data_IF_678874991094
#
_entry.id   IF_678874991094
#
_cell.length_a   1.000
_cell.length_b   1.000
_cell.length_c   1.000
_cell.angle_alpha   90.00
_cell.angle_beta   90.00
_cell.angle_gamma   90.00
#
_symmetry.space_group_name_H-M   'P 1'
#
loop_
_entity.id
_entity.type
_entity.pdbx_description
1 polymer ?
#
# COMPACT_ATOMS: atom_id res chain seq x y z
N UNK A 1 -27.22 9.93 9.74
CA UNK A 1 -25.78 9.59 8.56
C UNK A 1 -24.62 10.02 9.32
N UNK A 2 -23.86 9.48 10.33
CA UNK A 2 -22.46 10.08 11.48
C UNK A 2 -21.76 10.42 9.52
N UNK A 3 -21.44 12.00 9.62
CA UNK A 3 -20.43 12.40 8.64
C UNK A 3 -19.18 11.82 9.16
N UNK A 4 -18.49 11.03 7.92
CA UNK A 4 -17.11 10.15 7.70
C UNK A 4 -16.11 11.37 8.01
N UNK A 5 -14.99 11.31 8.70
CA UNK A 5 -14.24 12.33 8.63
C UNK A 5 -12.90 12.23 8.03
N UNK A 6 -12.48 13.42 7.24
CA UNK A 6 -11.05 13.18 6.54
C UNK A 6 -10.10 13.23 7.65
N UNK A 7 -8.83 12.40 7.67
CA UNK A 7 -7.57 12.65 8.04
C UNK A 7 -6.15 12.67 7.53
N UNK A 8 -5.67 14.10 7.24
CA UNK A 8 -4.40 14.57 6.91
C UNK A 8 -3.41 13.76 7.97
N UNK A 9 -2.33 12.89 6.87
CA UNK A 9 -1.36 11.92 7.63
C UNK A 9 -0.15 12.88 6.66
N UNK A 10 0.99 12.99 7.44
CA UNK A 10 2.05 13.39 7.42
C UNK A 10 2.76 12.48 5.95
N UNK A 11 3.04 13.23 5.03
CA UNK A 11 4.20 13.15 3.45
C UNK A 11 5.53 13.29 4.08
N UNK A 12 6.52 12.31 4.22
CA UNK A 12 8.22 12.13 4.28
C UNK A 12 8.44 11.60 3.14
N UNK A 13 9.78 12.01 3.11
CA UNK A 13 11.08 11.44 2.29
C UNK A 13 11.33 9.93 2.73
N UNK A 14 11.32 9.26 1.81
CA UNK A 14 11.63 7.74 2.63
C UNK A 14 13.12 7.75 2.41
N UNK A 15 13.99 8.03 3.74
CA UNK A 15 14.99 7.43 3.87
C UNK A 15 15.44 6.35 4.79
N UNK A 16 16.63 5.73 5.21
CA UNK A 16 16.50 4.76 6.27
C UNK A 16 15.85 5.29 7.69
N UNK A 17 16.22 6.18 7.85
CA UNK A 17 16.10 6.96 9.00
C UNK A 17 14.48 6.92 9.66
N UNK A 18 13.95 7.90 8.40
CA UNK A 18 12.48 7.70 8.49
C UNK A 18 11.44 6.61 8.40
N UNK A 19 12.32 5.63 7.98
CA UNK A 19 11.77 3.88 7.70
C UNK A 19 11.81 3.14 9.24
N UNK A 20 12.42 3.62 10.17
CA UNK A 20 13.25 3.14 10.95
C UNK A 20 12.15 2.22 11.81
N UNK A 21 11.90 0.80 11.80
CA UNK A 21 10.98 0.25 12.38
C UNK A 21 9.29 -0.16 11.39
N UNK A 22 9.62 0.28 10.64
CA UNK A 22 8.64 0.09 9.19
C UNK A 22 9.00 -1.00 8.27
N UNK A 23 10.69 -0.69 7.82
CA UNK A 23 11.06 -1.38 6.90
C UNK A 23 12.53 -0.56 6.64
N UNK A 24 12.75 -0.57 5.60
CA UNK A 24 14.27 -0.32 4.34
C UNK A 24 14.12 0.19 3.28
N UNK A 25 15.29 0.49 2.92
CA UNK A 25 15.88 0.94 1.37
C UNK A 25 16.22 0.06 0.53
N UNK A 26 15.60 -0.52 -0.48
CA UNK A 26 16.30 -1.97 -1.07
C UNK A 26 17.35 -1.11 -2.57
N UNK A 27 18.33 -1.54 -2.60
CA UNK A 27 18.75 -1.33 -3.95
C UNK A 27 19.40 -2.15 -5.15
N UNK A 28 18.69 -3.08 -4.89
CA UNK A 28 18.99 -3.91 -5.62
C UNK A 28 18.17 -5.45 -5.51
N UNK A 29 16.94 -5.34 -6.21
CA UNK A 29 16.18 -6.61 -6.35
C UNK A 29 16.70 -8.09 -5.85
N UNK A 30 17.31 -8.77 -6.85
CA UNK A 30 18.09 -9.20 -6.90
C UNK A 30 18.60 -10.56 -5.65
N UNK A 31 19.10 -9.31 -5.19
CA UNK A 31 20.23 -9.68 -3.90
C UNK A 31 19.64 -9.54 -2.76
N UNK A 32 18.26 -8.79 -2.52
CA UNK A 32 17.24 -8.64 -1.46
C UNK A 32 16.24 -10.04 -1.49
N UNK A 33 16.12 -10.45 -0.05
CA UNK A 33 15.12 -11.49 -0.04
C UNK A 33 14.10 -11.11 1.55
N UNK A 34 12.95 -11.34 1.49
CA UNK A 34 11.66 -11.62 2.48
C UNK A 34 11.88 -12.36 3.79
N UNK A 35 12.00 -11.72 4.85
CA UNK A 35 11.46 -12.42 6.30
C UNK A 35 10.35 -13.18 5.72
N UNK A 36 10.76 -15.00 6.46
CA UNK A 36 9.35 -15.92 6.47
C UNK A 36 9.37 -16.08 7.74
N UNK A 37 8.31 -15.60 8.51
CA UNK A 37 8.19 -16.00 9.93
C UNK A 37 6.92 -17.42 10.23
N UNK A 38 7.68 -18.68 10.48
CA UNK A 38 6.90 -19.94 10.12
C UNK A 38 5.91 -19.72 11.34
N UNK A 39 6.02 -19.27 12.47
CA UNK A 39 5.22 -19.29 14.12
C UNK A 39 4.94 -17.85 14.39
N UNK A 40 4.26 -16.68 13.62
CA UNK A 40 3.79 -15.72 13.90
C UNK A 40 3.29 -15.37 15.25
N UNK A 41 3.71 -14.39 15.86
CA UNK A 41 2.66 -14.22 17.02
C UNK A 41 1.82 -13.63 16.34
N UNK A 42 0.36 -13.97 16.87
CA UNK A 42 -0.80 -13.36 16.98
C UNK A 42 -1.28 -12.37 17.95
N UNK A 43 -1.86 -11.05 17.26
CA UNK A 43 -2.41 -10.45 17.61
C UNK A 43 -4.30 -10.38 18.59
N UNK A 44 -5.03 -9.86 18.56
CA UNK A 44 -6.09 -10.22 19.06
C UNK A 44 -6.91 -9.58 18.13
N UNK A 45 -6.60 -8.71 16.41
CA UNK A 45 -7.00 -8.81 15.02
C UNK A 45 -7.14 -10.66 14.47
N UNK A 46 -8.25 -11.15 14.21
CA UNK A 46 -7.83 -12.30 13.33
C UNK A 46 -7.60 -12.15 11.99
N UNK A 47 -6.76 -13.44 11.13
CA UNK A 47 -6.23 -13.18 10.23
C UNK A 47 -7.75 -13.67 8.74
N UNK A 48 -7.42 -12.98 8.24
CA UNK A 48 -8.11 -12.97 6.91
C UNK A 48 -8.45 -14.74 6.52
N UNK A 49 -9.95 -14.88 6.20
CA UNK A 49 -9.89 -16.38 5.69
C UNK A 49 -9.39 -16.75 4.58
N UNK A 50 -8.97 -17.69 4.68
CA UNK A 50 -8.36 -18.08 3.08
C UNK A 50 -6.99 -17.52 2.91
N UNK A 51 -6.29 -16.98 3.87
CA UNK A 51 -4.87 -16.65 4.04
C UNK A 51 -3.84 -17.14 5.13
N UNK A 52 -2.32 -17.30 4.61
CA UNK A 52 -1.60 -18.13 5.11
C UNK A 52 -1.35 -18.90 5.25
N UNK A 53 0.39 -19.25 5.79
CA UNK A 53 0.58 -20.80 6.27
C UNK A 53 0.44 -21.86 4.70
N UNK A 54 1.20 -21.55 3.66
CA UNK A 54 1.80 -21.97 2.58
C UNK A 54 3.15 -22.37 2.83
N UNK A 55 3.78 -21.23 3.46
CA UNK A 55 5.32 -21.21 3.14
C UNK A 55 5.96 -20.80 2.37
N UNK A 56 7.30 -20.74 2.18
CA UNK A 56 7.93 -20.01 0.55
C UNK A 56 7.59 -18.84 -0.14
N UNK A 57 8.40 -18.71 -0.80
CA UNK A 57 8.29 -17.27 -1.72
C UNK A 57 7.76 -16.99 -2.90
N UNK A 58 6.82 -16.28 -3.24
CA UNK A 58 6.02 -15.80 -4.23
C UNK A 58 7.23 -14.36 -5.43
N UNK A 59 7.29 -14.38 -6.35
CA UNK A 59 8.06 -12.92 -6.92
C UNK A 59 7.93 -12.89 -8.43
N UNK A 60 7.38 -11.40 -8.25
CA UNK A 60 7.13 -11.70 -10.62
C UNK A 60 7.05 -9.43 -10.07
N UNK A 61 6.53 -9.59 -11.75
CA UNK A 61 6.22 -8.26 -12.05
C UNK A 61 4.98 -7.72 -12.11
N UNK A 62 4.46 -6.72 -11.63
CA UNK A 62 3.22 -6.00 -11.52
C UNK A 62 3.14 -4.48 -11.93
N UNK A 63 1.76 -4.01 -12.80
CA UNK A 63 1.43 -2.68 -12.81
C UNK A 63 0.75 -2.42 -12.06
N UNK A 64 0.68 -0.86 -11.53
CA UNK A 64 -0.35 -0.23 -10.90
C UNK A 64 -0.55 1.13 -11.74
N UNK A 65 -2.13 1.26 -11.71
CA UNK A 65 -2.45 2.72 -12.55
C UNK A 65 -3.49 3.31 -12.20
N UNK A 66 -3.74 4.45 -12.46
CA UNK A 66 -5.21 5.47 -12.01
C UNK A 66 -6.11 5.01 -13.19
N UNK A 67 -7.34 4.59 -12.57
CA UNK A 67 -8.40 3.97 -13.34
C UNK A 67 -9.30 5.05 -12.73
N UNK A 68 -9.75 6.11 -13.72
CA UNK A 68 -10.91 7.48 -13.26
C UNK A 68 -10.98 8.49 -11.70
N UNK A 69 -10.99 9.22 -11.94
CA UNK A 69 -11.32 10.20 -10.29
C UNK A 69 -12.96 9.03 -9.66
N UNK A 70 -12.70 8.51 -8.45
CA UNK A 70 -13.50 8.03 -8.06
C UNK A 70 -14.44 8.89 -7.14
N UNK A 71 -15.62 8.83 -7.41
CA UNK A 71 -16.30 9.44 -6.16
C UNK A 71 -16.21 8.50 -4.67
N UNK A 72 -15.68 8.63 -3.66
CA UNK A 72 -16.10 7.69 -2.35
C UNK A 72 -16.90 8.39 -1.36
N UNK A 73 -18.56 8.07 -1.39
CA UNK A 73 -19.42 8.49 -0.61
C UNK A 73 -19.18 10.00 -1.44
N UNK A 74 -19.67 11.39 -0.67
CA UNK A 74 -19.46 12.61 -0.48
C UNK A 74 -18.04 13.08 -0.91
N UNK A 75 -16.93 12.41 -1.30
CA UNK A 75 -15.61 12.75 -1.14
C UNK A 75 -14.86 12.28 -3.02
N UNK A 76 -14.18 12.98 -3.42
CA UNK A 76 -13.43 12.42 -4.08
C UNK A 76 -12.36 11.42 -3.90
N UNK A 77 -12.20 10.45 -4.09
CA UNK A 77 -11.46 9.40 -4.19
C UNK A 77 -10.70 9.16 -5.30
N UNK A 78 -9.65 8.77 -5.44
CA UNK A 78 -8.75 7.87 -6.58
C UNK A 78 -8.69 6.54 -6.43
N UNK A 79 -9.12 5.88 -7.72
CA UNK A 79 -9.21 4.51 -7.52
C UNK A 79 -7.86 4.04 -7.70
N UNK A 80 -7.35 3.40 -7.06
CA UNK A 80 -6.14 2.81 -7.85
C UNK A 80 -6.04 0.92 -8.19
N UNK A 81 -5.86 0.83 -8.87
CA UNK A 81 -5.60 -0.63 -9.28
C UNK A 81 -4.57 -1.38 -9.74
N UNK A 82 -4.38 -2.69 -9.35
CA UNK A 82 -2.68 -3.18 -9.62
C UNK A 82 -3.50 -4.79 -9.92
N UNK A 83 -2.80 -5.06 -11.03
CA UNK A 83 -2.82 -6.42 -11.93
C UNK A 83 -1.42 -6.95 -12.13
N UNK A 84 -0.43 -8.02 -11.61
CA UNK A 84 0.25 -8.82 -11.52
C UNK A 84 0.25 -10.50 -11.86
N UNK A 85 1.73 -10.82 -12.58
CA UNK A 85 1.90 -12.46 -12.51
C UNK A 85 3.47 -12.49 -11.69
N UNK A 86 3.17 -13.43 -11.00
CA UNK A 86 3.78 -13.76 -9.98
C UNK A 86 4.03 -15.53 -9.63
N UNK A 87 4.48 -16.26 -10.19
CA UNK A 87 4.19 -17.76 -10.34
C UNK A 87 2.50 -18.02 -10.45
N UNK A 88 2.13 -17.19 -10.70
CA UNK A 88 0.33 -17.45 -10.68
C UNK A 88 -0.16 -16.07 -10.85
N UNK A 89 -1.28 -15.76 -10.34
CA UNK A 89 -1.86 -14.39 -10.91
C UNK A 89 -2.72 -13.79 -9.15
N UNK A 90 -2.37 -12.96 -8.76
CA UNK A 90 -2.54 -12.16 -7.78
C UNK A 90 -3.18 -11.12 -7.70
N UNK A 91 -4.30 -10.61 -7.31
CA UNK A 91 -4.22 -8.67 -7.07
C UNK A 91 -3.65 -7.96 -5.86
N UNK A 92 -2.59 -7.25 -6.10
CA UNK A 92 -3.20 -6.42 -5.31
C UNK A 92 -4.12 -5.19 -4.48
N UNK A 93 -4.21 -5.34 -3.51
CA UNK A 93 -5.61 -4.25 -2.79
C UNK A 93 -5.83 -3.56 -3.67
N UNK A 94 -7.04 -3.22 -3.99
CA UNK A 94 -7.39 -2.04 -4.87
C UNK A 94 -8.78 -1.19 -4.08
N UNK A 95 -8.89 0.09 -4.24
CA UNK A 95 -10.05 0.78 -3.37
C UNK A 95 -11.07 0.66 -4.74
N UNK A 96 -11.71 -0.17 -5.39
CA UNK A 96 -12.99 0.09 -6.39
C UNK A 96 -14.26 0.74 -6.02
N UNK A 97 -14.85 1.89 -6.10
CA UNK A 97 -15.97 2.34 -5.75
C UNK A 97 -16.43 3.01 -8.04
N UNK A 98 -17.75 2.82 -7.91
CA UNK A 98 -18.12 2.89 -8.92
C UNK A 98 -17.22 3.64 -10.33
N UNK A 99 -17.22 3.53 -11.59
CA UNK A 99 -16.75 4.05 -12.73
C UNK A 99 -17.50 4.87 -12.85
N UNK A 100 -17.25 6.04 -13.63
CA UNK A 100 -18.23 7.12 -14.24
C UNK A 100 -17.50 7.05 -15.74
N UNK A 101 -18.48 6.10 -16.73
CA UNK A 101 -17.85 5.60 -18.01
C UNK A 101 -17.43 7.00 -18.82
N UNK A 102 -18.72 8.10 -18.54
CA UNK A 102 -18.16 9.33 -19.38
C UNK A 102 -16.91 9.90 -19.70
N UNK A 103 -15.89 9.60 -18.64
CA UNK A 103 -14.67 9.71 -18.55
C UNK A 103 -13.45 9.38 -19.22
N UNK A 104 -13.64 8.44 -20.39
CA UNK A 104 -12.57 7.78 -20.51
C UNK A 104 -11.38 8.48 -21.42
N UNK A 105 -11.80 9.94 -21.68
CA UNK A 105 -11.08 10.90 -23.21
C UNK A 105 -10.16 11.35 -22.35
N UNK A 106 -10.04 12.22 -21.04
CA UNK A 106 -9.66 13.13 -20.57
C UNK A 106 -8.50 12.67 -19.86
N UNK A 107 -7.49 13.32 -20.50
CA UNK A 107 -5.94 13.66 -20.14
C UNK A 107 -5.55 13.12 -18.67
N UNK A 108 -4.97 12.20 -18.73
CA UNK A 108 -4.36 12.28 -17.09
C UNK A 108 -3.74 12.87 -16.17
N UNK A 109 -4.30 13.72 -15.36
CA UNK A 109 -3.73 14.34 -13.73
C UNK A 109 -3.57 13.82 -12.92
N UNK A 110 -2.19 14.14 -11.92
CA UNK A 110 -1.75 13.38 -11.01
C UNK A 110 -2.52 13.82 -9.94
N UNK A 111 -2.94 13.22 -9.44
CA UNK A 111 -3.91 13.15 -7.67
C UNK A 111 -2.79 14.52 -7.33
N UNK A 112 -3.95 15.21 -6.32
CA UNK A 112 -2.99 16.46 -5.28
C UNK A 112 -3.44 15.49 -4.09
N UNK A 113 -4.22 15.25 -3.69
CA UNK A 113 -4.38 13.93 -2.74
C UNK A 113 -4.60 12.37 -3.45
N UNK A 114 -4.61 11.50 -2.23
CA UNK A 114 -4.38 10.23 -2.35
C UNK A 114 -5.30 9.59 -1.10
N UNK A 115 -6.19 9.20 -1.18
CA UNK A 115 -7.19 8.40 0.07
C UNK A 115 -7.16 7.09 0.15
N UNK A 116 -6.97 7.14 1.13
CA UNK A 116 -6.99 5.46 1.41
C UNK A 116 -8.33 4.89 3.06
N UNK A 117 -9.04 4.02 2.86
CA UNK A 117 -9.65 3.68 3.89
C UNK A 117 -9.57 2.04 4.16
N UNK A 118 -8.14 1.25 3.54
CA UNK A 118 -8.53 0.14 3.74
C UNK A 118 -6.95 -0.09 4.09
N UNK A 119 -6.34 -0.84 5.05
CA UNK A 119 -5.07 -1.24 5.27
C UNK A 119 -4.55 -2.86 5.61
N UNK A 120 -3.77 -3.52 5.86
CA UNK A 120 -3.62 -4.85 6.19
C UNK A 120 -1.78 -5.08 6.80
N UNK A 121 -1.48 -6.01 7.57
CA UNK A 121 -0.46 -6.26 7.68
C UNK A 121 -0.08 -7.76 7.52
N UNK A 122 1.25 -7.99 7.12
CA UNK A 122 1.23 -9.94 7.38
C UNK A 122 2.24 -10.28 7.88
N UNK A 123 1.55 -11.25 8.87
CA UNK A 123 2.73 -11.42 10.34
C UNK A 123 3.18 -12.72 10.32
N UNK A 124 3.14 -13.16 8.93
CA UNK A 124 3.96 -14.58 8.07
C UNK A 124 4.95 -14.13 7.55
N UNK A 125 5.22 -12.96 7.32
CA UNK A 125 6.51 -12.53 6.14
C UNK A 125 6.36 -11.06 5.95
N UNK A 126 7.60 -10.96 5.58
CA UNK A 126 7.81 -9.22 5.11
C UNK A 126 7.87 -9.17 3.59
N UNK A 127 7.31 -7.56 2.85
CA UNK A 127 7.03 -7.48 1.70
C UNK A 127 7.86 -6.43 1.08
N UNK A 128 8.50 -6.62 -0.26
CA UNK A 128 9.44 -6.07 -0.90
C UNK A 128 8.48 -5.19 -2.28
N UNK A 129 8.76 -4.06 -2.83
CA UNK A 129 8.45 -3.61 -3.51
C UNK A 129 9.22 -2.88 -4.65
N UNK A 130 9.86 -2.80 -5.73
CA UNK A 130 11.17 -2.01 -6.63
C UNK A 130 10.70 -1.70 -7.53
N UNK A 131 10.92 -0.56 -7.90
CA UNK A 131 10.07 0.19 -9.08
C UNK A 131 11.01 -0.44 -10.45
N UNK A 132 10.38 -0.31 -11.53
CA UNK A 132 11.42 -0.95 -12.89
C UNK A 132 11.43 0.12 -13.59
N UNK A 133 10.75 1.50 -13.15
CA UNK A 133 10.83 2.24 -14.57
C UNK A 133 11.66 3.75 -13.66
N UNK A 134 12.25 3.69 -12.47
CA UNK A 134 12.76 4.79 -11.95
C UNK A 134 11.41 6.23 -11.61
N UNK A 135 10.14 5.79 -11.78
CA UNK A 135 9.27 6.61 -11.22
C UNK A 135 8.87 6.22 -10.08
N UNK A 136 8.43 7.82 -9.34
CA UNK A 136 8.36 7.83 -8.03
C UNK A 136 6.98 7.32 -7.90
N UNK A 137 6.71 6.92 -5.91
CA UNK A 137 5.59 6.02 -5.48
C UNK A 137 5.41 6.73 -4.06
N UNK A 138 4.50 6.53 -3.46
CA UNK A 138 4.35 6.45 -2.08
C UNK A 138 3.48 5.28 -1.37
N UNK A 139 4.02 5.32 -0.52
CA UNK A 139 3.56 4.09 0.48
C UNK A 139 3.12 4.19 1.93
N UNK A 140 1.78 4.39 2.05
CA UNK A 140 1.55 4.44 3.49
C UNK A 140 1.59 3.54 4.46
N UNK A 141 2.36 3.82 5.39
CA UNK A 141 2.66 2.77 6.75
C UNK A 141 2.40 3.03 8.55
N UNK A 142 1.93 2.16 8.97
CA UNK A 142 1.92 2.13 10.55
C UNK A 142 2.60 0.91 11.33
N UNK A 143 2.85 1.60 12.12
CA UNK A 143 3.97 0.29 12.94
C UNK A 143 3.23 -0.64 13.36
N UNK A 144 3.75 -2.08 13.73
CA UNK A 144 2.93 -2.97 14.33
C UNK A 144 2.04 -2.67 15.60
N UNK A 145 1.36 -3.06 15.51
CA UNK A 145 0.21 -3.34 16.47
C UNK A 145 -1.17 -3.31 16.18
N UNK A 146 -1.97 -4.10 17.01
CA UNK A 146 -3.35 -4.20 16.29
C UNK A 146 -4.75 -3.24 17.04
N UNK A 147 -4.08 -1.96 17.78
CA UNK A 147 -4.13 -1.27 18.55
C UNK A 147 -4.61 0.31 17.41
N UNK A 148 -4.03 -0.22 16.60
CA UNK A 148 -4.00 0.91 15.39
C UNK A 148 -5.15 1.93 14.92
N UNK A 149 -4.92 2.86 14.71
CA UNK A 149 -5.89 4.32 14.88
C UNK A 149 -5.05 4.93 13.14
N UNK A 150 -6.24 5.88 12.79
CA UNK A 150 -5.92 6.44 11.27
C UNK A 150 -4.97 6.90 11.29
N UNK A 151 -4.92 8.08 12.57
CA UNK A 151 -3.65 9.04 12.72
C UNK A 151 -2.03 8.26 13.03
N UNK A 152 -2.39 7.26 13.02
CA UNK A 152 -0.90 6.20 13.85
C UNK A 152 0.03 6.24 12.00
N UNK A 153 -0.94 6.63 10.68
CA UNK A 153 -0.41 6.33 9.60
C UNK A 153 0.63 7.08 9.38
N UNK A 154 1.58 7.22 8.20
CA UNK A 154 2.61 7.77 7.79
C UNK A 154 2.84 7.82 6.34
N UNK A 155 2.75 9.01 5.42
CA UNK A 155 2.58 8.27 3.92
C UNK A 155 4.57 8.50 3.78
N UNK A 156 5.28 7.72 2.98
CA UNK A 156 6.70 7.93 2.49
C UNK A 156 6.96 8.20 0.83
N UNK A 157 7.26 9.07 0.75
CA UNK A 157 7.77 9.44 -0.59
C UNK A 157 8.77 9.00 -1.26
N UNK A 158 8.95 7.85 -1.93
CA UNK A 158 10.18 7.18 -3.19
C UNK A 158 10.44 8.29 -4.37
N UNK A 159 11.67 8.68 -4.46
CA UNK A 159 11.96 8.89 -5.87
C UNK A 159 12.00 8.25 -6.97
N UNK A 160 11.81 7.00 -6.78
CA UNK A 160 11.89 5.63 -7.46
C UNK A 160 12.86 5.27 -8.14
N UNK A 161 14.09 5.58 -7.25
CA UNK A 161 15.59 4.63 -7.74
C UNK A 161 15.83 3.43 -6.77
N UNK A 162 14.90 3.32 -5.95
CA UNK A 162 14.89 2.46 -4.88
C UNK A 162 14.08 1.82 -4.68
N UNK A 163 13.56 0.63 -4.28
CA UNK A 163 12.51 -0.13 -3.63
C UNK A 163 12.78 0.12 -2.23
N UNK A 164 11.58 -0.74 -1.57
CA UNK A 164 10.54 -0.51 -0.09
C UNK A 164 10.63 -2.23 -0.09
N UNK A 165 11.32 -2.44 1.20
CA UNK A 165 11.17 -3.86 2.17
C UNK A 165 9.95 -3.19 3.31
N UNK A 166 9.21 -4.14 3.56
CA UNK A 166 8.36 -3.92 4.82
C UNK A 166 8.36 -5.00 5.78
N UNK A 167 8.92 -4.86 6.78
CA UNK A 167 8.78 -5.35 7.82
C UNK A 167 7.22 -6.51 7.95
N UNK A 168 7.54 -7.59 8.44
CA UNK A 168 6.35 -8.38 9.16
C UNK A 168 5.92 -7.59 10.08
N UNK A 169 4.57 -7.50 10.18
CA UNK A 169 3.41 -6.85 10.79
C UNK A 169 2.80 -5.57 10.47
N UNK A 170 3.72 -5.12 9.84
CA UNK A 170 3.95 -3.45 9.57
C UNK A 170 2.80 -3.07 8.70
N UNK A 171 1.81 -2.41 9.04
CA UNK A 171 0.24 -1.87 8.27
C UNK A 171 1.07 -1.00 7.39
N UNK A 172 0.23 -1.43 5.92
CA UNK A 172 0.51 -0.89 4.73
C UNK A 172 -0.51 -0.99 4.00
N UNK A 173 -0.59 -0.85 2.81
CA UNK A 173 -2.11 -1.07 1.70
C UNK A 173 -0.33 -1.09 0.60
N UNK A 174 -1.22 -1.23 -0.93
CA UNK A 174 0.04 -1.35 -2.06
C UNK A 174 0.47 0.08 -1.97
N UNK A 175 1.63 -0.20 -3.03
CA UNK A 175 2.52 1.07 -3.10
C UNK A 175 1.63 2.17 -4.77
N UNK A 176 0.98 3.47 -4.32
CA UNK A 176 0.67 4.35 -4.90
C UNK A 176 1.86 5.11 -5.53
N UNK A 177 0.98 4.91 -7.37
CA UNK A 177 1.85 5.68 -8.11
C UNK A 177 1.13 7.07 -7.84
N UNK A 178 2.07 7.74 -8.46
CA UNK A 178 1.78 9.28 -8.77
C UNK A 178 1.94 9.90 -10.07
N UNK A 179 2.23 8.76 -11.14
CA UNK A 179 2.20 8.73 -12.43
C UNK A 179 1.19 8.34 -12.87
N UNK A 180 0.67 8.11 -14.16
CA UNK A 180 -0.51 7.56 -14.32
C UNK A 180 -0.26 6.22 -14.82
N UNK A 181 0.84 5.30 -14.67
CA UNK A 181 1.02 3.89 -14.74
C UNK A 181 2.71 3.73 -14.06
N UNK A 182 2.67 2.89 -13.24
CA UNK A 182 4.19 2.44 -13.07
C UNK A 182 4.17 0.84 -12.65
N UNK A 183 5.51 0.70 -13.24
CA UNK A 183 5.40 -0.77 -12.96
C UNK A 183 6.49 -1.09 -12.06
N UNK A 184 6.37 -2.12 -11.48
CA UNK A 184 7.52 -2.70 -10.16
C UNK A 184 7.41 -4.47 -10.40
N UNK A 185 8.64 -4.80 -9.35
CA UNK A 185 9.00 -6.27 -9.32
C UNK A 185 8.74 -6.39 -7.53
N UNK A 186 8.06 -7.30 -6.93
CA UNK A 186 7.80 -7.86 -5.77
C UNK A 186 7.91 -8.94 -4.97
N UNK A 187 8.48 -8.92 -3.87
CA UNK A 187 8.50 -9.91 -3.61
C UNK A 187 7.46 -10.09 -2.42
N UNK A 188 7.08 -11.64 -1.93
CA UNK A 188 6.32 -12.17 -0.64
C UNK A 188 6.19 -13.50 -0.31
N UNK A 189 5.54 -13.49 0.53
CA UNK A 189 5.01 -14.78 1.10
C UNK A 189 4.48 -15.48 -0.21
N UNK A 190 4.41 -16.85 -0.26
CA UNK A 190 3.53 -17.70 -1.50
C UNK A 190 1.84 -17.78 -1.59
N UNK A 191 1.65 -17.72 0.37
CA UNK A 191 0.14 -17.45 0.65
C UNK A 191 0.62 -16.78 1.87
N UNK A 192 0.73 -15.01 2.05
CA UNK A 192 0.78 -14.50 3.11
C UNK A 192 -0.55 -14.94 4.06
N UNK A 193 -0.34 -14.71 5.46
CA UNK A 193 -1.42 -14.63 6.27
C UNK A 193 -1.98 -12.79 6.18
N UNK A 194 -2.89 -12.44 6.13
CA UNK A 194 -3.33 -10.86 6.52
C UNK A 194 -4.34 -10.92 7.00
N UNK A 195 -3.98 -9.61 7.64
CA UNK A 195 -4.98 -8.96 8.68
C UNK A 195 -5.71 -7.84 8.37
N UNK A 196 -6.67 -7.44 8.18
CA UNK A 196 -7.02 -6.44 7.70
C UNK A 196 -7.98 -5.25 8.23
N UNK A 197 -7.88 -3.87 7.83
CA UNK A 197 -8.82 -3.32 8.59
C UNK A 197 -9.25 -2.69 7.75
N UNK A 198 -10.80 -1.61 7.84
CA UNK A 198 -11.28 -0.78 7.17
C UNK A 198 -11.49 0.12 8.30
N UNK A 199 -10.88 1.19 7.53
CA UNK A 199 -11.02 2.42 8.41
C UNK A 199 -12.20 3.11 8.68
N UNK A 200 -13.25 2.88 7.78
CA UNK A 200 -14.22 3.23 7.41
C UNK A 200 -15.69 2.84 8.17
N UNK A 201 -14.95 1.55 8.41
CA UNK A 201 -16.18 0.89 8.97
C UNK A 201 -16.28 0.86 10.50
N UNK A 202 -14.49 1.19 10.87
CA UNK A 202 -14.55 0.58 12.33
C UNK A 202 -13.88 2.40 13.04
N UNK A 203 -13.74 3.63 12.60
CA UNK A 203 -13.52 4.94 12.95
C UNK A 203 -14.52 5.30 12.61
N UNK A 204 -15.45 5.34 11.31
CA UNK A 204 -16.18 6.20 10.26
C UNK A 204 -15.04 7.78 9.99
N UNK A 205 -13.41 7.33 9.55
CA UNK A 205 -12.41 7.87 8.92
C UNK A 205 -12.01 7.46 7.92
N UNK A 206 -11.03 8.05 6.93
CA UNK A 206 -10.28 8.29 5.82
C UNK A 206 -9.14 8.65 6.47
N UNK A 207 -8.25 8.26 5.63
CA UNK A 207 -6.55 9.14 5.28
C UNK A 207 -6.54 9.36 4.58
N UNK A 208 -5.75 10.82 4.13
CA UNK A 208 -5.72 10.71 3.30
C UNK A 208 -4.02 11.60 3.07
N UNK A 209 -3.34 11.65 1.66
CA UNK A 209 -1.68 12.53 1.93
C UNK A 209 -1.81 13.07 0.56
N UNK A 210 -0.96 14.22 0.53
CA UNK A 210 -0.34 14.87 -0.06
C UNK A 210 0.29 14.07 -1.10
N UNK A 211 0.48 14.17 -2.25
CA UNK A 211 1.59 13.90 -3.56
C UNK A 211 2.84 14.62 -3.91
N UNK A 212 3.01 15.63 -3.36
CA UNK A 212 3.84 16.32 -3.28
C UNK A 212 4.69 16.43 -1.87
N UNK A 213 5.93 16.42 -1.61
CA UNK A 213 6.81 16.41 -0.39
C UNK A 213 6.81 17.99 -0.22
N UNK A 214 6.29 18.48 1.52
CA UNK A 214 6.17 20.06 1.55
C UNK A 214 7.61 20.83 1.15
N UNK A 215 7.30 21.83 0.60
CA UNK A 215 8.30 22.59 0.42
C UNK A 215 9.62 22.66 1.67
N UNK A 216 10.99 22.36 1.35
CA UNK A 216 11.54 22.88 2.60
C UNK A 216 11.67 24.42 2.91
#
# INVERSE_FOLDING_TARGET
MNEIKEIEIPLLEATNENLKGYGYLIDNYDESNIEIVTWPKQGWREIDEGTGNEGGITQGSFEVWWDDKILYGKNNAVQHKSEYEIDGKYILGYSSLSQDESKKNVPYVPPKKIYMWHANYHPDGGQLFFPTQNKPFISPLALPGDDIKPEDFKAFYFDGKKGLYIHPNVWHEGVFSIQEKSSFKGKQGRVHARVSIDLEKEFKKYIFFKTKLPRK
#
